data_IF_477479508420
#
_entry.id   IF_477479508420
#
_cell.length_a   1.000
_cell.length_b   1.000
_cell.length_c   1.000
_cell.angle_alpha   90.00
_cell.angle_beta   90.00
_cell.angle_gamma   90.00
#
_symmetry.space_group_name_H-M   'P 1'
#
loop_
_entity.id
_entity.type
_entity.pdbx_description
1 polymer ?
#
# COMPACT_ATOMS: atom_id res chain seq x y z
N UNK A 1 44.36 46.35 10.18
CA UNK A 1 43.29 45.98 9.15
C UNK A 1 42.03 45.15 9.54
N UNK A 2 41.27 45.24 10.76
CA UNK A 2 40.61 44.58 11.53
C UNK A 2 39.41 43.98 10.65
N UNK A 3 39.28 42.21 10.76
CA UNK A 3 38.66 41.93 10.63
C UNK A 3 36.95 41.88 10.07
N UNK A 4 36.48 43.04 11.03
CA UNK A 4 35.45 43.69 11.01
C UNK A 4 35.26 44.07 9.57
N UNK A 5 36.00 44.78 9.38
CA UNK A 5 36.25 45.52 7.87
C UNK A 5 35.81 44.33 6.15
N UNK A 6 36.01 43.01 7.25
CA UNK A 6 35.83 42.53 5.30
C UNK A 6 34.67 41.31 6.17
N UNK A 7 33.85 41.54 6.87
CA UNK A 7 32.70 40.86 6.81
C UNK A 7 31.96 42.10 6.86
N UNK A 8 32.00 43.24 6.79
CA UNK A 8 30.95 44.14 6.48
C UNK A 8 31.14 44.02 4.68
N UNK A 9 32.04 43.69 4.32
CA UNK A 9 32.21 43.69 2.60
C UNK A 9 31.47 42.67 2.09
N UNK A 10 31.01 41.43 2.87
CA UNK A 10 30.41 40.17 2.29
C UNK A 10 29.12 39.99 2.56
N UNK A 11 28.39 41.30 3.46
CA UNK A 11 26.91 41.42 3.46
C UNK A 11 26.49 42.15 2.79
N UNK A 12 27.14 42.90 1.28
CA UNK A 12 26.53 44.12 0.73
C UNK A 12 25.90 43.58 -0.71
N UNK A 13 24.93 43.00 -0.62
CA UNK A 13 23.93 43.36 -1.47
C UNK A 13 22.34 42.67 -0.88
N UNK A 14 21.58 43.33 -0.21
CA UNK A 14 20.35 42.66 -0.36
C UNK A 14 19.55 43.55 -1.76
N UNK A 15 19.95 42.83 -2.96
CA UNK A 15 19.30 42.61 -3.80
C UNK A 15 17.84 42.39 -3.16
N UNK A 16 17.03 43.01 -3.30
CA UNK A 16 15.58 42.35 -2.88
C UNK A 16 14.88 42.00 -4.54
N UNK A 17 14.21 41.03 -4.05
CA UNK A 17 13.59 40.21 -5.35
C UNK A 17 12.59 41.94 -5.78
N UNK A 18 12.49 42.02 -7.36
CA UNK A 18 11.43 43.12 -7.54
C UNK A 18 10.27 42.28 -8.07
N UNK A 19 8.84 43.24 -7.30
CA UNK A 19 7.67 42.34 -7.29
C UNK A 19 7.76 42.03 -8.82
N UNK A 20 8.37 41.91 -9.96
CA UNK A 20 7.63 41.79 -11.18
C UNK A 20 8.60 40.49 -11.43
N UNK A 21 9.42 40.16 -10.48
CA UNK A 21 10.36 38.71 -10.44
C UNK A 21 9.56 37.83 -9.81
N UNK A 22 8.96 38.33 -8.95
CA UNK A 22 8.08 37.27 -7.64
C UNK A 22 6.88 36.79 -8.35
N UNK A 23 6.48 37.58 -9.27
CA UNK A 23 4.82 37.70 -10.06
C UNK A 23 5.36 36.50 -10.93
N UNK A 24 6.31 36.78 -11.89
CA UNK A 24 7.07 35.79 -13.04
C UNK A 24 7.44 34.83 -12.34
N UNK A 25 7.69 34.16 -11.14
CA UNK A 25 8.24 32.88 -10.70
C UNK A 25 6.82 31.93 -10.67
N UNK A 26 5.57 33.10 -9.51
CA UNK A 26 4.76 32.20 -9.26
C UNK A 26 3.61 31.87 -10.20
N UNK A 27 3.73 32.77 -11.46
CA UNK A 27 3.12 32.31 -13.01
C UNK A 27 3.81 30.81 -13.55
N UNK A 28 4.87 31.16 -14.06
CA UNK A 28 5.78 30.08 -14.38
C UNK A 28 5.46 28.37 -13.08
N UNK A 29 5.27 28.95 -12.47
CA UNK A 29 5.08 28.09 -10.95
C UNK A 29 3.20 26.89 -11.22
N UNK A 30 2.48 28.10 -11.50
CA UNK A 30 1.20 27.81 -11.79
C UNK A 30 1.31 27.16 -13.25
N UNK A 31 1.99 27.20 -14.28
CA UNK A 31 1.46 26.42 -15.71
C UNK A 31 2.25 25.26 -15.47
N UNK A 32 3.23 25.17 -14.96
CA UNK A 32 3.82 23.51 -14.71
C UNK A 32 2.91 22.80 -13.61
N UNK A 33 2.21 23.54 -12.43
CA UNK A 33 1.53 22.81 -12.00
C UNK A 33 -0.03 22.26 -12.69
N UNK A 34 -0.13 23.03 -13.87
CA UNK A 34 -1.28 22.15 -14.52
C UNK A 34 -1.23 21.54 -15.01
N UNK A 35 0.56 21.15 -15.64
CA UNK A 35 0.65 19.67 -16.07
C UNK A 35 1.03 18.63 -15.67
N UNK A 36 1.68 19.18 -14.48
CA UNK A 36 1.84 17.54 -13.36
C UNK A 36 1.08 16.88 -12.57
N UNK A 37 -0.15 18.03 -11.78
CA UNK A 37 -1.25 17.24 -11.32
C UNK A 37 -2.12 16.17 -11.85
N UNK A 38 -2.51 15.94 -13.18
CA UNK A 38 -3.64 14.82 -13.40
C UNK A 38 -2.48 13.79 -13.46
N UNK A 39 -1.33 14.17 -13.95
CA UNK A 39 -0.79 12.14 -13.85
C UNK A 39 -0.31 12.16 -12.39
N UNK A 40 -0.03 12.70 -11.59
CA UNK A 40 0.20 12.55 -10.09
C UNK A 40 -0.85 11.74 -9.82
N UNK A 41 -2.45 12.35 -9.55
CA UNK A 41 -3.41 11.85 -9.45
C UNK A 41 -3.37 10.47 -9.54
N UNK A 42 -3.29 9.97 -11.28
CA UNK A 42 -3.40 8.59 -11.24
C UNK A 42 -2.17 7.75 -10.82
N UNK A 43 -0.91 8.17 -10.44
CA UNK A 43 0.12 7.88 -9.68
C UNK A 43 0.07 7.18 -8.83
N UNK A 44 -0.98 8.17 -7.66
CA UNK A 44 -1.25 8.45 -6.28
C UNK A 44 -2.33 6.38 -6.18
N UNK A 45 -3.61 6.77 -6.98
CA UNK A 45 -3.81 5.70 -7.43
C UNK A 45 -3.64 3.92 -7.44
N UNK A 46 -2.68 4.38 -8.33
CA UNK A 46 -2.26 2.98 -8.88
C UNK A 46 -1.44 2.53 -7.25
N UNK A 47 -0.28 3.53 -6.94
CA UNK A 47 0.05 3.24 -5.63
C UNK A 47 -0.39 2.51 -4.35
N UNK A 48 -2.20 3.31 -4.48
CA UNK A 48 -2.57 2.71 -3.34
C UNK A 48 -3.66 1.46 -3.72
N UNK A 49 -4.00 1.04 -4.77
CA UNK A 49 -4.04 -0.34 -5.08
C UNK A 49 -2.79 -1.57 -4.90
N UNK A 50 -1.83 -0.99 -5.59
CA UNK A 50 -0.04 -1.64 -5.40
C UNK A 50 -0.02 -2.28 -3.84
N UNK A 51 -0.46 -1.01 -2.74
CA UNK A 51 -0.36 -1.32 -1.01
C UNK A 51 -1.56 -2.11 -0.68
N UNK A 52 -2.67 -2.01 -1.21
CA UNK A 52 -3.71 -2.95 -1.38
C UNK A 52 -2.94 -4.68 -1.14
N UNK A 53 -2.89 -4.84 -2.74
CA UNK A 53 -2.53 -5.98 -3.06
C UNK A 53 -1.51 -6.78 -1.85
N UNK A 54 -0.35 -5.98 -1.73
CA UNK A 54 0.67 -6.26 -0.64
C UNK A 54 0.19 -6.41 0.55
N UNK A 55 -0.67 -5.67 1.50
CA UNK A 55 -1.38 -6.01 2.31
C UNK A 55 -2.25 -7.19 2.29
N UNK A 56 -3.08 -7.50 1.22
CA UNK A 56 -3.77 -8.44 0.92
C UNK A 56 -3.07 -10.00 1.16
N UNK A 57 -1.94 -9.74 0.14
CA UNK A 57 -0.98 -10.88 0.29
C UNK A 57 -0.20 -11.05 1.74
N UNK A 58 -0.19 -10.93 2.01
CA UNK A 58 0.65 -10.60 3.82
C UNK A 58 -0.49 -11.10 4.68
N UNK A 59 -1.98 -10.88 4.95
CA UNK A 59 -3.04 -11.30 5.08
C UNK A 59 -3.20 -12.80 4.55
N UNK A 60 -3.20 -12.80 3.37
CA UNK A 60 -3.38 -14.32 2.73
C UNK A 60 -2.17 -15.44 3.47
N UNK A 61 -1.23 -14.81 3.39
CA UNK A 61 -0.47 -15.89 3.87
C UNK A 61 -0.04 -16.01 5.37
N UNK A 62 -0.55 -15.05 6.14
CA UNK A 62 -1.14 -15.12 7.83
C UNK A 62 -1.74 -16.20 8.31
N UNK A 63 -2.91 -16.12 6.74
CA UNK A 63 -4.46 -17.05 7.40
C UNK A 63 -4.01 -18.21 7.24
N UNK A 64 -3.36 -18.86 6.05
CA UNK A 64 -2.49 -19.97 5.65
C UNK A 64 -1.45 -20.21 6.62
N UNK A 65 -1.14 -19.67 7.21
CA UNK A 65 -0.28 -20.06 8.28
C UNK A 65 -1.22 -20.86 9.25
N UNK A 66 -1.97 -19.87 9.98
CA UNK A 66 -2.86 -20.11 10.73
C UNK A 66 -3.92 -21.13 10.96
N UNK A 67 -4.24 -21.20 9.83
CA UNK A 67 -5.41 -22.30 9.03
C UNK A 67 -4.87 -23.63 9.65
N UNK A 68 -3.37 -23.71 8.96
CA UNK A 68 -2.73 -25.00 9.03
C UNK A 68 -2.37 -25.67 10.15
N UNK A 69 -2.07 -24.12 11.15
CA UNK A 69 -1.82 -24.40 12.43
C UNK A 69 -3.25 -25.01 13.35
N UNK A 70 -4.37 -24.77 12.93
CA UNK A 70 -5.66 -25.17 13.71
C UNK A 70 -5.79 -25.84 12.90
N UNK A 71 -5.63 -26.35 11.76
CA UNK A 71 -5.99 -27.89 11.33
C UNK A 71 -4.88 -29.02 11.72
N UNK A 72 -3.71 -28.81 12.20
CA UNK A 72 -2.82 -29.61 12.98
C UNK A 72 -3.35 -29.97 14.43
N UNK A 73 -3.98 -29.17 15.12
CA UNK A 73 -4.48 -29.56 16.20
C UNK A 73 -6.38 -29.54 16.63
N UNK A 74 -6.72 -30.12 15.40
CA UNK A 74 -7.66 -30.40 14.98
C UNK A 74 -8.11 -31.85 16.03
N UNK A 75 -8.97 -31.98 16.55
CA UNK A 75 -9.69 -33.14 17.03
C UNK A 75 -11.25 -32.96 17.69
N UNK A 76 -11.94 -34.49 17.89
CA UNK A 76 -13.48 -34.23 17.83
C UNK A 76 -13.94 -33.18 19.10
N UNK A 77 -13.12 -33.01 19.97
CA UNK A 77 -12.90 -32.05 21.10
C UNK A 77 -13.05 -30.48 20.78
N UNK A 78 -12.08 -30.06 19.44
CA UNK A 78 -11.50 -29.19 19.01
C UNK A 78 -11.82 -29.28 17.44
N UNK A 79 -12.77 -29.14 16.81
CA UNK A 79 -12.94 -28.95 15.23
C UNK A 79 -12.34 -27.72 14.70
N UNK A 80 -11.63 -28.21 13.49
CA UNK A 80 -11.36 -27.06 12.97
C UNK A 80 -12.15 -26.23 12.32
N UNK A 81 -11.62 -24.84 12.63
CA UNK A 81 -12.12 -23.37 11.83
C UNK A 81 -11.59 -22.31 11.30
N UNK A 82 -12.31 -22.21 10.16
CA UNK A 82 -11.51 -20.76 9.40
C UNK A 82 -11.33 -19.86 10.41
N UNK A 83 -9.44 -19.23 10.39
CA UNK A 83 -9.34 -17.86 10.99
C UNK A 83 -9.87 -16.80 10.68
N UNK A 84 -9.85 -16.02 11.35
CA UNK A 84 -10.64 -14.94 11.69
C UNK A 84 -9.60 -13.84 11.32
N UNK A 85 -10.33 -12.22 11.39
CA UNK A 85 -8.98 -11.10 11.61
C UNK A 85 -8.20 -11.34 13.22
N UNK A 86 -8.85 -11.40 14.16
CA UNK A 86 -8.41 -11.31 14.79
C UNK A 86 -6.99 -12.55 15.90
N UNK A 87 -7.34 -13.59 14.79
CA UNK A 87 -6.61 -14.84 14.72
C UNK A 87 -4.99 -14.32 14.26
N UNK A 88 -4.96 -13.60 13.15
CA UNK A 88 -4.04 -12.96 12.67
C UNK A 88 -3.15 -11.88 12.98
N UNK A 89 -3.31 -11.22 14.16
CA UNK A 89 -2.99 -10.09 14.58
C UNK A 89 -1.57 -9.78 15.11
N UNK A 90 -1.12 -11.35 15.66
CA UNK A 90 -0.20 -11.47 15.75
C UNK A 90 1.01 -12.32 14.52
N UNK A 91 0.61 -12.28 13.83
CA UNK A 91 1.37 -12.56 12.25
C UNK A 91 1.52 -11.42 11.69
N UNK A 92 0.75 -10.64 11.29
CA UNK A 92 0.46 -9.44 10.44
C UNK A 92 1.05 -8.17 10.68
N UNK A 93 1.32 -8.32 12.32
CA UNK A 93 2.75 -6.87 12.49
C UNK A 93 1.25 -5.60 13.04
N UNK A 94 2.00 -4.98 13.33
CA UNK A 94 1.31 -3.60 13.96
C UNK A 94 -0.42 -3.62 13.22
N UNK A 95 -0.93 -2.99 14.30
CA UNK A 95 -2.42 -2.56 14.01
C UNK A 95 -2.66 -2.09 12.31
N UNK A 96 -2.06 -1.16 11.96
CA UNK A 96 -2.13 -0.46 10.75
C UNK A 96 -2.52 -1.41 9.21
N UNK A 97 -2.20 -2.51 9.73
CA UNK A 97 -2.58 -3.50 8.26
C UNK A 97 -4.18 -3.59 7.77
N UNK A 98 -4.84 -3.31 9.30
CA UNK A 98 -6.35 -3.16 9.24
C UNK A 98 -6.78 -1.78 9.22
N UNK A 99 -5.87 -1.12 9.18
CA UNK A 99 -6.80 0.43 8.85
C UNK A 99 -6.96 0.43 7.92
N UNK A 100 -8.41 1.45 7.90
CA UNK A 100 -9.41 1.39 6.69
C UNK A 100 -9.73 0.06 5.49
N UNK A 101 -9.58 -0.93 6.64
CA UNK A 101 -10.33 -2.30 6.12
C UNK A 101 -11.51 -2.39 6.58
N UNK A 102 -12.55 -2.69 5.66
CA UNK A 102 -13.71 -2.36 5.77
C UNK A 102 -14.40 -3.97 5.79
N UNK A 103 -14.08 -4.70 5.58
CA UNK A 103 -14.45 -6.24 4.55
C UNK A 103 -13.25 -7.09 4.50
N UNK A 104 -13.20 -8.56 5.29
CA UNK A 104 -12.17 -9.51 5.07
C UNK A 104 -13.03 -10.37 4.83
N UNK A 105 -13.35 -11.45 4.11
CA UNK A 105 -13.40 -12.40 3.72
C UNK A 105 -12.57 -13.64 3.57
N UNK A 106 -12.23 -14.86 4.65
CA UNK A 106 -11.22 -15.75 4.32
C UNK A 106 -12.06 -16.55 4.16
N UNK A 107 -11.44 -18.10 3.09
CA UNK A 107 -12.58 -18.90 2.76
C UNK A 107 -11.31 -19.75 2.84
N UNK A 108 -11.76 -20.93 3.25
CA UNK A 108 -11.46 -22.82 3.19
C UNK A 108 -12.59 -23.53 2.51
N UNK A 109 -13.13 -24.18 1.67
CA UNK A 109 -14.59 -24.55 1.26
C UNK A 109 -14.21 -25.90 1.51
N UNK A 110 -13.33 -26.95 1.68
CA UNK A 110 -13.11 -28.35 2.01
C UNK A 110 -12.58 -28.35 3.29
N UNK A 111 -12.37 -27.36 4.22
CA UNK A 111 -11.62 -27.48 5.53
C UNK A 111 -10.93 -28.35 5.62
N UNK A 112 -9.91 -28.10 4.74
CA UNK A 112 -8.28 -28.83 4.97
C UNK A 112 -7.10 -28.03 5.46
N UNK A 113 -7.43 -26.83 5.89
CA UNK A 113 -6.66 -26.15 6.08
C UNK A 113 -5.80 -25.30 4.98
N UNK A 114 -6.09 -25.67 4.00
CA UNK A 114 -5.76 -24.50 2.69
C UNK A 114 -6.59 -23.70 2.23
N UNK A 115 -6.32 -22.12 2.50
CA UNK A 115 -6.81 -21.13 2.31
C UNK A 115 -7.28 -20.80 0.73
N UNK A 116 -8.59 -21.06 0.10
CA UNK A 116 -8.44 -21.13 -0.85
C UNK A 116 -9.08 -19.41 -1.55
N UNK A 117 -9.69 -18.98 -0.91
CA UNK A 117 -9.57 -17.12 -1.16
C UNK A 117 -9.63 -16.37 -0.12
N UNK A 118 -9.12 -15.14 -0.43
CA UNK A 118 -9.11 -14.10 0.44
C UNK A 118 -10.43 -13.25 -0.08
N UNK A 119 -11.04 -12.02 0.55
CA UNK A 119 -11.44 -11.05 -0.50
C UNK A 119 -11.47 -10.11 0.85
N UNK A 120 -10.53 -8.67 0.43
CA UNK A 120 -10.19 -7.98 1.58
C UNK A 120 -10.88 -6.68 0.66
N UNK A 121 -11.58 -5.61 1.54
CA UNK A 121 -12.05 -4.04 0.97
C UNK A 121 -11.42 -3.23 2.16
N UNK A 122 -10.50 -2.54 1.62
CA UNK A 122 -9.67 -1.52 2.31
C UNK A 122 -9.71 -0.09 1.05
N UNK A 123 -10.30 1.01 1.84
CA UNK A 123 -10.42 1.98 1.38
C UNK A 123 -11.34 1.81 0.47
N UNK A 124 -12.17 1.37 0.05
CA UNK A 124 -13.13 1.24 -1.41
C UNK A 124 -12.36 0.61 -2.54
N UNK A 125 -11.24 -0.26 -2.23
CA UNK A 125 -10.37 -0.95 -2.93
C UNK A 125 -10.70 -2.13 -2.93
N UNK A 126 -11.78 -2.97 -3.25
CA UNK A 126 -11.42 -4.89 -3.17
C UNK A 126 -10.52 -5.44 -4.25
N UNK A 127 -9.59 -6.19 -3.21
CA UNK A 127 -8.45 -7.20 -3.49
C UNK A 127 -9.19 -8.41 -3.16
N UNK A 128 -9.38 -9.18 -4.14
CA UNK A 128 -9.52 -10.72 -4.12
C UNK A 128 -7.96 -11.64 -5.07
N UNK A 129 -7.40 -12.25 -3.64
CA UNK A 129 -6.61 -13.47 -3.85
C UNK A 129 -7.10 -14.87 -3.83
N UNK A 130 -6.78 -15.34 -5.06
CA UNK A 130 -6.90 -17.04 -5.23
C UNK A 130 -5.22 -17.45 -5.65
N UNK A 131 -4.94 -18.69 -4.85
CA UNK A 131 -3.96 -19.09 -5.08
C UNK A 131 -3.90 -19.67 -6.26
N UNK A 132 -2.69 -19.78 -6.98
CA UNK A 132 -2.82 -20.21 -8.69
C UNK A 132 -3.41 -19.25 -9.67
N UNK A 133 -4.06 -17.78 -9.52
CA UNK A 133 -4.45 -17.53 -10.04
C UNK A 133 -3.86 -16.36 -9.65
N UNK A 134 -4.13 -14.94 -10.93
CA UNK A 134 -3.97 -13.62 -10.92
C UNK A 134 -4.84 -12.99 -9.88
N UNK A 135 -4.64 -11.65 -9.47
CA UNK A 135 -4.92 -11.18 -8.21
C UNK A 135 -6.20 -10.20 -8.89
N UNK A 136 -7.02 -10.32 -8.41
CA UNK A 136 -8.51 -9.03 -8.85
C UNK A 136 -8.47 -7.59 -8.14
N UNK A 137 -8.15 -7.11 -8.56
CA UNK A 137 -8.20 -5.52 -7.86
C UNK A 137 -10.14 -4.46 -8.83
N UNK A 138 -10.65 -4.41 -7.97
CA UNK A 138 -12.27 -3.84 -8.10
C UNK A 138 -12.67 -4.83 -9.14
N UNK A 139 -12.70 -6.11 -9.65
CA UNK A 139 -12.99 -6.72 -10.18
C UNK A 139 -12.65 -6.98 -12.10
N UNK A 140 -11.00 -6.35 -11.89
CA UNK A 140 -10.02 -6.59 -12.99
C UNK A 140 -9.51 -7.37 -12.58
N UNK A 141 -8.59 -8.47 -13.19
CA UNK A 141 -7.58 -8.59 -12.81
C UNK A 141 -6.26 -7.86 -13.26
N UNK A 142 -5.42 -8.43 -12.42
CA UNK A 142 -4.12 -7.18 -12.09
C UNK A 142 -2.84 -8.05 -12.75
N UNK A 143 -2.32 -7.62 -14.06
CA UNK A 143 -0.91 -8.45 -14.30
C UNK A 143 -0.30 -8.84 -13.42
N UNK A 144 0.41 -9.89 -12.68
CA UNK A 144 1.21 -10.00 -12.32
C UNK A 144 2.45 -9.19 -11.47
N UNK A 145 2.45 -8.75 -10.41
CA UNK A 145 3.35 -7.93 -10.25
C UNK A 145 4.83 -7.74 -10.94
N UNK A 146 5.68 -7.03 -11.71
CA UNK A 146 6.59 -7.15 -12.27
C UNK A 146 7.63 -7.62 -11.98
N UNK A 147 7.69 -8.73 -10.69
CA UNK A 147 8.73 -9.64 -10.63
C UNK A 147 8.80 -11.27 -10.81
N UNK A 148 7.77 -11.16 -11.41
CA UNK A 148 7.44 -13.20 -11.79
C UNK A 148 8.16 -13.02 -13.07
N UNK A 149 9.28 -13.39 -13.19
CA UNK A 149 9.63 -13.66 -14.39
C UNK A 149 9.06 -14.83 -14.48
N UNK A 150 8.28 -15.04 -16.16
CA UNK A 150 8.40 -16.44 -16.47
C UNK A 150 9.11 -17.40 -16.34
N UNK A 151 9.06 -18.40 -15.74
CA UNK A 151 9.81 -19.36 -15.58
C UNK A 151 9.25 -20.60 -16.33
N UNK A 152 10.12 -20.47 -17.89
CA UNK A 152 9.53 -21.33 -18.48
C UNK A 152 10.15 -22.61 -18.13
#
# INVERSE_FOLDING_TARGET
MTLRRKLKMLIKSPSGFTMMELITVIVVIALLAVLIIPGYLHFIDDAKKDAAIAEARTIYLAAQIRATEFKSVETAENPYRIPDANDLRDLVGPDNIYEGVTKLTIVDDNRDGTIDKIEMIKNNINVIIEPGKRVVVDGKEVSAYKGETDVK
#
